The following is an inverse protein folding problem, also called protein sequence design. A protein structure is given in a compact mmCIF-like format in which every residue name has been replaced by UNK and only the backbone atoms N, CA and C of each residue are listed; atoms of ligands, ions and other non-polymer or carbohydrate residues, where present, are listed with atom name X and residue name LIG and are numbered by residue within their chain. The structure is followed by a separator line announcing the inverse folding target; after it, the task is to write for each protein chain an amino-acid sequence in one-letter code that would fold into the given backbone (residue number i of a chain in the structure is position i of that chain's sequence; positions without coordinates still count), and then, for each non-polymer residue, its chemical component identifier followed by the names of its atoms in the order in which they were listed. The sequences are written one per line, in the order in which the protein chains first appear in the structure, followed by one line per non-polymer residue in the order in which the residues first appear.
data_IF_958444191239
#
_entry.id   IF_958444191239
#
_cell.length_a   1.000
_cell.length_b   1.000
_cell.length_c   1.000
_cell.angle_alpha   90.00
_cell.angle_beta   90.00
_cell.angle_gamma   90.00
#
_symmetry.space_group_name_H-M   'P 1'
#
loop_
_entity.id
_entity.type
_entity.pdbx_description
1 polymer ?
#
# COMPACT_ATOMS: atom_id res chain seq x y z
N UNK A 1 5.80 -70.92 13.20
CA UNK A 1 4.94 -71.21 12.71
C UNK A 1 3.75 -70.36 11.42
N UNK A 2 3.62 -70.43 10.37
CA UNK A 2 2.80 -69.66 9.51
C UNK A 2 3.19 -67.80 9.76
N UNK A 3 3.19 -68.01 8.08
CA UNK A 3 3.23 -66.89 7.41
C UNK A 3 1.95 -66.81 7.03
N UNK A 4 1.66 -66.34 5.75
CA UNK A 4 1.66 -64.75 5.83
C UNK A 4 0.08 -64.53 4.62
N UNK A 5 -0.60 -62.66 4.33
CA UNK A 5 -0.96 -62.08 3.47
C UNK A 5 -2.60 -62.28 2.74
N UNK A 6 -3.22 -61.78 1.93
CA UNK A 6 -3.24 -60.21 1.62
C UNK A 6 -4.56 -59.70 1.01
N UNK A 7 -3.70 -58.07 0.28
CA UNK A 7 -4.43 -57.97 -0.60
C UNK A 7 -5.54 -56.67 -0.70
N UNK A 8 -6.11 -55.58 -0.96
CA UNK A 8 -7.62 -55.07 -1.69
C UNK A 8 -7.22 -53.78 -1.31
N UNK A 9 -6.29 -52.71 -2.12
CA UNK A 9 -6.84 -52.18 -3.18
C UNK A 9 -8.12 -51.23 -3.37
N UNK A 10 -7.74 -49.78 -3.57
CA UNK A 10 -8.83 -49.10 -4.18
C UNK A 10 -10.08 -49.25 -4.47
N UNK A 11 -10.54 -48.20 -4.64
CA UNK A 11 -11.33 -46.74 -5.50
C UNK A 11 -11.89 -45.53 -5.25
N UNK A 12 -11.16 -44.43 -5.49
CA UNK A 12 -12.60 -42.95 -5.69
C UNK A 12 -13.91 -43.28 -5.33
N UNK A 13 -14.24 -41.98 -4.55
CA UNK A 13 -15.57 -40.87 -4.41
C UNK A 13 -15.14 -40.00 -4.64
N UNK A 14 -15.51 -39.50 -5.69
CA UNK A 14 -15.39 -37.45 -6.04
C UNK A 14 -16.34 -37.09 -5.13
N UNK A 15 -15.86 -35.58 -4.79
CA UNK A 15 -16.94 -34.86 -4.70
C UNK A 15 -17.86 -33.95 -3.37
N UNK A 16 -17.13 -33.42 -2.77
CA UNK A 16 -17.36 -31.75 -2.41
C UNK A 16 -16.57 -30.93 -1.96
N UNK A 17 -16.25 -30.12 -2.99
CA UNK A 17 -15.51 -29.01 -3.14
C UNK A 17 -16.49 -27.59 -2.04
N UNK A 18 -16.38 -27.69 -1.08
CA UNK A 18 -17.32 -26.82 -0.29
C UNK A 18 -16.91 -25.80 -0.95
N UNK A 19 -17.67 -24.66 -1.25
CA UNK A 19 -17.63 -23.06 -2.53
C UNK A 19 -17.02 -22.23 -1.04
N UNK A 20 -15.68 -21.93 -1.40
CA UNK A 20 -14.97 -20.53 -0.17
C UNK A 20 -16.29 -19.37 -0.77
N UNK A 21 -17.14 -19.82 0.18
CA UNK A 21 -18.32 -18.41 0.20
C UNK A 21 -17.76 -17.40 1.83
N UNK A 22 -16.80 -16.76 1.56
CA UNK A 22 -17.11 -15.61 1.84
C UNK A 22 -15.35 -14.78 1.48
N UNK A 23 -15.28 -14.12 0.43
CA UNK A 23 -14.16 -13.35 0.11
C UNK A 23 -14.55 -11.75 1.33
N UNK A 24 -13.78 -12.14 2.06
CA UNK A 24 -13.64 -10.91 2.95
C UNK A 24 -12.91 -10.07 2.43
N UNK A 25 -13.54 -8.21 1.93
CA UNK A 25 -13.39 -7.82 0.77
C UNK A 25 -11.61 -7.46 1.28
N UNK A 26 -10.67 -7.96 0.39
CA UNK A 26 -9.28 -7.34 0.95
C UNK A 26 -9.83 -6.03 0.72
N UNK A 27 -8.93 -5.28 2.09
CA UNK A 27 -8.93 -3.93 2.37
C UNK A 27 -8.56 -3.16 1.04
N UNK A 28 -9.21 -2.21 0.48
CA UNK A 28 -8.28 -1.32 -0.69
C UNK A 28 -7.27 -0.58 -0.47
N UNK A 29 -6.36 -0.70 -1.07
CA UNK A 29 -4.93 0.28 -0.45
C UNK A 29 -5.13 1.69 0.09
N UNK A 30 -6.27 2.17 -0.31
CA UNK A 30 -6.62 3.78 0.42
C UNK A 30 -7.46 3.48 1.65
N UNK A 31 -7.54 2.36 2.16
CA UNK A 31 -7.66 1.76 3.62
C UNK A 31 -6.71 1.46 4.43
N UNK A 32 -6.17 0.89 3.69
CA UNK A 32 -4.51 0.63 4.36
C UNK A 32 -3.34 1.50 5.00
N UNK A 33 -3.94 2.63 3.45
CA UNK A 33 -3.22 3.99 3.77
C UNK A 33 -3.94 5.10 4.41
N UNK A 34 -5.10 4.63 4.99
CA UNK A 34 -6.00 5.86 5.88
C UNK A 34 -5.64 5.53 7.18
N UNK A 35 -4.93 4.46 7.31
CA UNK A 35 -4.27 4.51 8.65
C UNK A 35 -3.01 5.35 9.15
N UNK A 36 -2.51 5.84 8.15
CA UNK A 36 -0.95 6.47 8.39
C UNK A 36 -1.22 7.71 7.59
N UNK A 37 -1.34 8.55 8.62
CA UNK A 37 -1.69 10.31 8.24
C UNK A 37 -0.76 10.76 7.37
N UNK A 38 -1.44 11.94 6.56
CA UNK A 38 -0.57 12.56 5.51
C UNK A 38 -0.75 13.73 5.70
N UNK A 39 0.61 14.14 5.76
CA UNK A 39 1.31 16.10 5.67
C UNK A 39 0.60 16.56 4.40
N UNK A 40 0.75 17.85 4.71
CA UNK A 40 0.15 18.61 3.83
C UNK A 40 0.30 18.50 2.00
N UNK A 41 -0.66 19.51 1.36
CA UNK A 41 -0.69 19.84 0.03
C UNK A 41 -0.21 20.74 -0.29
N UNK A 42 0.83 21.33 -1.84
CA UNK A 42 0.74 22.28 -1.94
C UNK A 42 -0.22 22.43 -3.33
N UNK A 43 -1.41 23.69 -3.61
CA UNK A 43 -2.09 24.35 -4.50
C UNK A 43 -1.56 24.85 -5.60
N UNK A 44 -1.30 23.89 -6.72
CA UNK A 44 -1.78 24.28 -8.16
C UNK A 44 -1.81 23.28 -8.51
N UNK A 45 -2.85 23.05 -9.60
CA UNK A 45 -3.21 22.83 -11.00
C UNK A 45 -2.59 21.29 -11.29
N UNK A 46 -3.42 20.76 -12.29
CA UNK A 46 -3.69 19.64 -13.49
C UNK A 46 -2.88 19.01 -13.91
N UNK A 47 -3.15 17.79 -13.71
CA UNK A 47 -1.73 16.60 -13.98
C UNK A 47 -1.01 17.27 -14.73
N UNK A 48 0.17 17.55 -14.66
CA UNK A 48 0.96 18.15 -15.83
C UNK A 48 1.76 17.09 -16.98
N UNK A 49 1.50 15.32 -16.40
CA UNK A 49 1.78 14.49 -17.31
C UNK A 49 0.07 13.62 -17.62
N UNK A 50 0.11 13.31 -18.96
CA UNK A 50 -1.45 12.88 -19.31
C UNK A 50 -0.72 11.13 -19.59
N UNK A 51 -1.61 10.92 -18.28
CA UNK A 51 -1.43 9.28 -18.05
C UNK A 51 -2.14 8.03 -18.72
N UNK A 52 -1.14 7.68 -19.26
CA UNK A 52 -2.27 6.60 -19.86
C UNK A 52 -1.63 4.51 -19.79
N UNK A 53 -2.25 4.05 -20.16
CA UNK A 53 -1.88 2.42 -19.63
C UNK A 53 -0.86 2.35 -20.10
N UNK A 54 -0.16 2.29 -21.61
CA UNK A 54 0.80 2.22 -21.58
C UNK A 54 1.99 2.31 -21.33
N UNK A 55 1.68 3.68 -20.53
CA UNK A 55 2.78 4.69 -19.90
C UNK A 55 2.70 4.03 -18.78
N UNK A 56 1.99 3.81 -17.85
CA UNK A 56 1.77 3.03 -16.16
C UNK A 56 2.49 1.57 -16.58
N UNK A 57 1.98 0.66 -17.48
CA UNK A 57 2.90 -0.61 -17.26
C UNK A 57 4.23 -0.46 -17.66
N UNK A 58 5.07 0.35 -18.15
CA UNK A 58 6.39 1.26 -18.71
C UNK A 58 6.85 1.32 -17.04
N UNK A 59 6.08 2.13 -16.75
CA UNK A 59 6.16 2.69 -15.25
C UNK A 59 6.60 1.74 -13.82
N UNK A 60 5.32 0.98 -14.00
CA UNK A 60 5.31 -0.28 -13.44
C UNK A 60 6.18 -1.28 -13.45
N UNK A 61 6.61 -1.78 -14.52
CA UNK A 61 7.89 -2.83 -15.17
C UNK A 61 9.58 -1.87 -14.88
N UNK A 62 9.71 -0.93 -14.85
CA UNK A 62 10.69 -0.28 -14.68
C UNK A 62 11.42 0.03 -13.65
N UNK A 63 10.02 0.48 -12.68
CA UNK A 63 9.82 0.40 -11.10
C UNK A 63 10.47 -0.91 -10.80
N UNK A 64 9.69 -1.81 -10.74
CA UNK A 64 10.03 -2.96 -10.42
C UNK A 64 11.78 -3.48 -10.73
N UNK A 65 12.10 -3.39 -11.97
CA UNK A 65 13.19 -4.02 -12.13
C UNK A 65 14.46 -3.37 -11.53
N UNK A 66 14.02 -1.48 -11.42
CA UNK A 66 15.05 -1.15 -10.48
C UNK A 66 14.76 -1.37 -9.30
N UNK A 67 14.19 -1.79 -8.22
CA UNK A 67 13.92 -2.15 -7.35
C UNK A 67 14.85 -3.80 -7.18
N UNK A 68 15.10 -4.59 -8.21
CA UNK A 68 15.58 -5.75 -8.23
C UNK A 68 17.15 -5.13 -8.25
N UNK A 69 17.19 -4.14 -8.85
CA UNK A 69 18.65 -3.75 -9.32
C UNK A 69 19.27 -3.49 -8.19
N UNK A 70 18.87 -2.46 -7.16
CA UNK A 70 19.21 -1.76 -5.77
C UNK A 70 19.26 -2.77 -4.89
N UNK A 71 18.25 -3.89 -5.01
CA UNK A 71 18.59 -4.91 -3.97
C UNK A 71 19.87 -5.90 -4.14
N UNK A 72 20.08 -5.97 -5.71
CA UNK A 72 21.68 -6.80 -5.90
C UNK A 72 22.87 -5.95 -5.57
N UNK A 73 22.47 -4.37 -5.60
CA UNK A 73 23.28 -3.67 -4.98
C UNK A 73 23.90 -3.77 -3.73
N UNK A 74 22.58 -3.54 -2.76
CA UNK A 74 22.58 -3.50 -1.52
C UNK A 74 23.41 -5.01 -1.20
N UNK A 75 23.24 -6.35 -1.04
CA UNK A 75 24.04 -7.22 -1.41
C UNK A 75 25.47 -7.12 -1.71
N UNK A 76 26.11 -6.25 -2.84
CA UNK A 76 27.37 -6.33 -2.92
C UNK A 76 27.63 -5.27 -1.47
N UNK A 77 27.09 -4.55 -1.50
CA UNK A 77 27.18 -3.30 -0.35
C UNK A 77 27.62 -3.78 0.99
N UNK A 78 26.73 -4.45 1.61
CA UNK A 78 26.56 -5.20 2.34
C UNK A 78 28.35 -6.27 2.62
N UNK A 79 28.38 -7.13 1.35
CA UNK A 79 29.25 -8.23 1.80
C UNK A 79 30.82 -7.26 1.73
N UNK A 80 30.56 -6.16 1.04
CA UNK A 80 32.03 -5.30 1.22
C UNK A 80 32.12 -4.35 2.22
N UNK A 81 31.17 -4.55 3.44
CA UNK A 81 31.13 -3.92 4.91
C UNK A 81 30.62 -2.31 4.74
N UNK A 82 29.92 -1.68 3.67
CA UNK A 82 29.78 -0.28 3.65
C UNK A 82 27.86 -0.44 4.06
N UNK A 83 27.64 -0.65 5.19
CA UNK A 83 26.65 -0.81 5.75
C UNK A 83 25.56 -0.13 5.69
N UNK A 84 25.96 1.56 5.70
CA UNK A 84 24.88 2.72 5.53
C UNK A 84 24.35 2.69 4.32
N UNK A 85 25.44 2.43 3.02
CA UNK A 85 24.88 2.11 1.86
C UNK A 85 24.30 1.01 1.13
N UNK A 86 24.33 -0.30 1.84
CA UNK A 86 23.72 -1.14 2.19
C UNK A 86 22.15 -1.58 2.19
N UNK A 87 22.00 -0.27 3.95
CA UNK A 87 20.87 0.00 4.17
C UNK A 87 20.06 1.04 3.27
N UNK A 88 21.06 2.13 2.75
CA UNK A 88 19.82 2.78 1.87
C UNK A 88 19.46 2.53 0.53
N UNK A 89 19.99 1.70 0.18
CA UNK A 89 19.82 0.70 -1.13
C UNK A 89 18.47 -0.08 -0.59
N UNK A 90 18.80 -0.81 0.70
CA UNK A 90 17.38 -1.36 0.24
C UNK A 90 16.51 -0.37 0.58
N UNK A 91 16.66 0.93 1.57
CA UNK A 91 15.27 1.83 1.81
C UNK A 91 14.97 2.00 0.31
N UNK A 92 16.00 2.42 -0.14
CA UNK A 92 15.39 3.02 -1.83
C UNK A 92 14.68 1.46 -2.82
N UNK A 93 15.18 0.55 -2.73
CA UNK A 93 14.21 -0.58 -3.21
C UNK A 93 12.96 -0.39 -2.45
N UNK A 94 12.98 -0.25 -1.56
CA UNK A 94 10.97 -0.44 -0.92
C UNK A 94 10.58 0.63 -1.35
N UNK A 95 11.00 1.84 -1.63
CA UNK A 95 10.68 3.04 -2.34
C UNK A 95 9.60 2.82 -3.33
N UNK A 96 11.12 2.35 -4.50
CA UNK A 96 10.40 1.54 -6.42
C UNK A 96 9.55 0.74 -6.08
N UNK A 97 9.49 -0.27 -4.94
CA UNK A 97 8.45 -1.33 -4.93
C UNK A 97 7.10 -0.92 -4.63
N UNK A 98 7.35 0.02 -3.76
CA UNK A 98 5.98 0.95 -3.43
C UNK A 98 5.12 2.01 -4.83
N UNK A 99 6.38 2.32 -5.54
CA UNK A 99 6.05 2.79 -6.50
C UNK A 99 5.25 1.93 -8.00
N UNK A 100 6.13 1.17 -8.12
CA UNK A 100 5.57 -0.17 -8.97
C UNK A 100 3.81 -0.37 -8.64
N UNK A 101 3.69 -0.82 -6.94
CA UNK A 101 2.23 -1.20 -6.36
C UNK A 101 1.75 -0.47 -6.81
N UNK A 102 1.71 0.89 -6.62
CA UNK A 102 1.00 2.49 -6.68
C UNK A 102 0.18 2.39 -8.11
N UNK A 103 1.35 2.28 -8.92
CA UNK A 103 1.12 2.21 -10.67
C UNK A 103 0.33 1.30 -11.05
N UNK A 104 0.50 -0.20 -10.41
CA UNK A 104 -0.42 -1.28 -10.74
C UNK A 104 -1.63 -1.04 -10.50
N UNK A 105 -2.09 -0.32 -8.99
CA UNK A 105 -3.47 -0.27 -8.57
C UNK A 105 -3.81 1.08 -9.42
N UNK A 106 -3.21 1.75 -9.86
CA UNK A 106 -3.93 2.76 -10.97
C UNK A 106 -3.74 2.19 -12.58
N UNK A 107 -3.56 1.18 -12.86
CA UNK A 107 -3.90 0.82 -14.11
C UNK A 107 -5.33 -0.05 -14.01
N UNK A 108 -5.93 -0.17 -12.78
CA UNK A 108 -7.68 -0.40 -12.69
C UNK A 108 -8.33 0.83 -12.82
N UNK A 109 -7.95 2.04 -12.69
CA UNK A 109 -8.67 3.50 -12.54
C UNK A 109 -8.85 4.38 -13.70
N UNK A 110 -9.80 5.08 -13.98
CA UNK A 110 -10.02 6.18 -14.89
C UNK A 110 -8.86 7.15 -14.62
N UNK A 111 -7.81 7.00 -15.09
CA UNK A 111 -6.65 8.04 -15.24
C UNK A 111 -7.05 8.73 -16.53
N UNK A 112 -8.17 8.73 -17.28
CA UNK A 112 -8.55 9.79 -18.09
C UNK A 112 -9.35 10.76 -17.30
N UNK A 113 -10.04 10.66 -16.12
CA UNK A 113 -10.86 11.74 -15.05
C UNK A 113 -9.08 12.29 -14.49
N UNK A 114 -9.22 13.90 -14.67
CA UNK A 114 -7.89 14.84 -14.77
C UNK A 114 -7.55 14.62 -12.71
N UNK A 115 -8.56 14.62 -12.09
CA UNK A 115 -8.74 14.62 -10.42
C UNK A 115 -8.45 12.96 -10.35
N UNK A 116 -8.76 11.68 -10.89
CA UNK A 116 -7.84 10.85 -10.53
C UNK A 116 -6.50 10.90 -10.85
N UNK A 117 -6.32 11.22 -12.23
CA UNK A 117 -5.02 11.04 -12.87
C UNK A 117 -4.00 12.65 -11.89
N UNK A 118 -4.60 13.13 -10.88
CA UNK A 118 -3.75 14.71 -10.02
C UNK A 118 -3.58 13.62 -8.85
N UNK A 119 -4.44 12.90 -8.94
CA UNK A 119 -4.09 11.83 -7.34
C UNK A 119 -3.10 10.25 -7.13
N UNK A 120 -3.25 10.30 -9.10
CA UNK A 120 -2.40 9.16 -8.69
C UNK A 120 -0.66 9.92 -8.83
N UNK A 121 -0.80 10.91 -9.65
CA UNK A 121 0.82 11.77 -9.80
C UNK A 121 0.99 12.25 -8.05
N UNK A 122 0.37 12.62 -7.54
CA UNK A 122 0.22 12.90 -5.70
C UNK A 122 0.73 12.37 -5.28
N UNK A 123 0.29 10.64 -5.00
CA UNK A 123 0.65 9.30 -4.23
C UNK A 123 2.08 9.22 -4.90
N UNK A 124 2.39 9.30 -5.90
CA UNK A 124 3.38 8.71 -6.59
C UNK A 124 4.58 10.21 -6.10
N UNK A 125 4.15 10.94 -6.02
CA UNK A 125 5.68 11.93 -4.84
C UNK A 125 5.74 11.71 -3.39
N UNK A 126 4.55 10.73 -2.87
CA UNK A 126 4.46 11.00 -1.42
C UNK A 126 5.03 9.15 -0.91
N UNK A 127 6.26 9.64 0.04
CA UNK A 127 7.30 8.72 -0.19
C UNK A 127 6.39 7.68 0.97
N UNK A 128 5.47 8.45 1.95
CA UNK A 128 4.62 7.81 3.21
C UNK A 128 4.02 6.68 2.70
N UNK A 129 3.27 7.64 1.33
CA UNK A 129 2.29 6.08 1.00
C UNK A 129 3.20 5.01 -0.28
N UNK A 130 4.18 5.58 -0.65
CA UNK A 130 5.44 4.36 -1.31
C UNK A 130 5.34 3.24 -0.69
N UNK A 131 5.91 3.84 0.75
CA UNK A 131 6.16 2.80 1.76
C UNK A 131 5.13 1.74 2.43
N UNK A 132 4.12 2.85 2.34
CA UNK A 132 2.64 2.10 2.70
C UNK A 132 2.37 0.48 1.62
N UNK A 133 2.04 0.93 0.48
CA UNK A 133 1.85 0.31 -0.90
C UNK A 133 2.91 -0.70 -1.23
N UNK A 134 4.49 -0.56 -0.51
CA UNK A 134 5.26 -1.47 -0.86
C UNK A 134 4.99 -2.80 -0.23
N UNK A 135 4.45 -2.84 1.15
CA UNK A 135 4.19 -3.61 1.93
C UNK A 135 3.07 -4.39 1.78
N UNK A 136 2.09 -3.94 1.41
CA UNK A 136 0.76 -4.44 1.00
C UNK A 136 0.35 -5.50 0.43
N UNK A 137 1.62 -6.38 -0.82
CA UNK A 137 1.02 -7.86 -1.74
C UNK A 137 2.03 -8.54 0.08
N UNK A 138 2.72 -8.24 0.69
CA UNK A 138 3.18 -9.55 1.70
C UNK A 138 2.04 -8.97 2.44
N UNK A 139 1.39 -7.89 3.16
CA UNK A 139 0.18 -8.42 4.17
C UNK A 139 -1.15 -9.02 3.30
N UNK A 140 -1.50 -8.92 2.31
CA UNK A 140 -2.21 -9.60 1.35
C UNK A 140 -1.88 -11.35 1.72
N UNK A 141 -0.47 -11.73 1.25
CA UNK A 141 -0.49 -12.71 1.50
C UNK A 141 -0.22 -14.12 2.77
N UNK A 142 0.41 -12.77 4.04
CA UNK A 142 0.73 -13.04 5.27
C UNK A 142 -0.26 -12.01 6.15
N UNK A 143 -0.85 -11.72 6.38
CA UNK A 143 -1.35 -10.83 7.34
C UNK A 143 -0.96 -10.80 8.25
N UNK A 144 -0.69 -12.01 9.33
CA UNK A 144 -0.22 -12.46 10.36
C UNK A 144 0.94 -11.35 11.06
N UNK A 145 1.94 -11.54 9.72
CA UNK A 145 3.40 -10.44 10.08
C UNK A 145 2.94 -9.00 10.05
N UNK A 146 1.41 -8.38 10.17
CA UNK A 146 1.09 -7.14 9.95
C UNK A 146 2.19 -6.43 11.33
N UNK A 147 1.88 -7.19 12.52
CA UNK A 147 2.71 -6.39 14.01
C UNK A 147 4.12 -6.72 13.90
N UNK A 148 4.81 -7.40 13.07
CA UNK A 148 6.00 -8.11 13.04
C UNK A 148 6.82 -6.25 11.80
N UNK A 149 5.90 -5.75 11.04
CA UNK A 149 6.51 -4.79 9.73
C UNK A 149 5.92 -3.61 10.04
N UNK A 150 5.26 -3.80 11.42
CA UNK A 150 4.65 -1.93 11.37
C UNK A 150 5.16 -1.14 11.83
N UNK A 151 6.19 -1.63 13.06
CA UNK A 151 6.86 -0.99 13.43
C UNK A 151 8.44 -0.25 12.23
N UNK A 152 8.79 -1.10 11.62
CA UNK A 152 10.16 -0.71 10.19
C UNK A 152 9.21 0.28 8.91
N UNK A 153 7.91 -0.25 9.00
CA UNK A 153 7.07 1.29 8.18
C UNK A 153 7.49 2.35 8.40
N UNK A 154 6.99 2.13 10.12
CA UNK A 154 7.11 3.49 11.11
C UNK A 154 8.21 4.17 11.32
N UNK A 155 8.86 3.11 11.03
CA UNK A 155 10.41 3.99 11.29
C UNK A 155 11.42 4.37 9.74
N UNK A 156 10.57 3.84 8.81
CA UNK A 156 11.01 4.35 7.40
C UNK A 156 10.45 5.80 7.12
N UNK A 157 9.33 5.92 7.50
CA UNK A 157 8.17 7.11 7.17
C UNK A 157 8.55 8.03 7.79
N UNK A 158 9.68 8.28 9.49
CA UNK A 158 10.01 9.21 10.03
C UNK A 158 11.34 9.10 9.63
N UNK A 159 11.99 8.90 8.61
CA UNK A 159 13.86 8.29 7.61
C UNK A 159 14.21 8.71 8.87
N UNK A 160 14.47 8.00 9.89
CA UNK A 160 15.58 7.44 10.79
C UNK A 160 17.25 7.67 10.20
N UNK A 161 17.20 8.04 8.99
CA UNK A 161 18.79 8.07 8.49
C UNK A 161 18.40 8.94 7.01
N UNK A 162 19.05 10.06 6.71
CA UNK A 162 18.62 10.95 5.68
C UNK A 162 19.91 10.15 4.45
N UNK A 163 19.03 10.65 3.37
CA UNK A 163 20.01 9.59 2.50
C UNK A 163 21.45 10.72 2.21
N UNK A 164 21.70 11.62 2.70
CA UNK A 164 22.81 12.75 2.72
C UNK A 164 23.58 12.31 3.92
N UNK A 165 23.45 11.59 4.80
CA UNK A 165 24.24 10.88 5.69
C UNK A 165 24.88 9.11 6.12
N UNK A 166 24.02 8.94 4.65
CA UNK A 166 24.79 7.53 4.36
C UNK A 166 25.71 7.67 2.86
N UNK A 167 25.45 8.67 2.78
CA UNK A 167 26.63 8.87 1.32
C UNK A 167 27.54 10.03 1.53
N UNK A 168 27.68 10.77 2.43
CA UNK A 168 28.70 12.22 2.09
C UNK A 168 28.73 11.81 3.81
N UNK A 169 30.30 12.59 3.66
CA UNK A 169 31.18 12.66 5.13
C UNK A 169 30.90 14.10 5.48
N UNK A 170 30.58 14.42 6.53
CA UNK A 170 30.09 15.90 7.39
C UNK A 170 30.56 16.27 8.81
N UNK A 171 30.90 17.38 8.90
CA UNK A 171 31.77 18.10 10.02
C UNK A 171 30.60 17.97 10.83
N UNK A 172 30.15 17.45 11.83
CA UNK A 172 29.17 17.37 13.35
C UNK A 172 29.65 18.17 14.25
N UNK A 173 29.50 19.61 14.40
CA UNK A 173 29.87 20.69 15.39
C UNK A 173 29.23 20.27 16.94
N UNK A 174 28.05 19.24 16.86
CA UNK A 174 27.36 18.93 18.16
C UNK A 174 27.58 17.87 18.48
N UNK A 175 28.53 16.64 18.27
CA UNK A 175 28.95 15.74 18.61
C UNK A 175 28.91 15.21 19.84
N UNK A 176 28.31 14.29 20.72
CA UNK A 176 28.74 13.93 22.15
C UNK A 176 30.18 14.46 22.75
N UNK A 177 31.21 14.45 22.09
CA UNK A 177 32.65 14.89 22.31
C UNK A 177 32.97 15.57 21.50
N UNK A 178 32.51 16.94 21.14
CA UNK A 178 32.49 17.78 20.53
C UNK A 178 32.63 18.03 19.06
N UNK A 179 33.55 18.55 18.34
CA UNK A 179 33.00 18.63 16.90
C UNK A 179 33.56 17.55 16.58
N UNK A 180 33.46 16.70 15.32
CA UNK A 180 33.57 15.53 14.70
C UNK A 180 33.42 15.68 13.49
N UNK A 181 34.30 14.50 13.20
CA UNK A 181 33.77 13.64 11.65
C UNK A 181 32.91 12.57 11.55
N UNK A 182 31.89 12.88 10.86
CA UNK A 182 30.59 11.73 10.84
C UNK A 182 30.69 11.11 9.45
N UNK A 183 31.26 10.11 9.24
CA UNK A 183 31.24 9.09 8.04
C UNK A 183 30.14 8.22 8.26
N UNK A 184 29.57 7.92 6.91
CA UNK A 184 28.54 6.91 6.65
C UNK A 184 28.54 5.72 7.24
N UNK A 185 29.86 5.04 7.45
CA UNK A 185 29.42 3.94 8.10
C UNK A 185 29.47 4.09 9.76
N UNK A 186 29.79 4.94 10.46
CA UNK A 186 29.52 5.09 12.15
C UNK A 186 28.01 4.68 12.39
N UNK A 187 26.97 5.26 11.29
CA UNK A 187 25.56 5.11 11.65
C UNK A 187 24.73 4.14 11.20
N UNK A 188 25.04 2.93 10.60
CA UNK A 188 24.51 1.96 10.22
C UNK A 188 25.57 0.64 10.85
N UNK A 189 24.92 0.15 11.63
CA UNK A 189 25.17 -1.36 12.40
C UNK A 189 24.78 -2.23 10.62
N UNK A 190 26.33 -3.08 11.21
CA UNK A 190 26.07 -4.86 10.62
C UNK A 190 24.39 -4.78 10.53
N UNK A 191 23.96 -5.42 11.59
CA UNK A 191 23.02 -5.77 12.18
C UNK A 191 21.72 -5.31 11.28
N UNK A 192 21.71 -3.88 11.91
CA UNK A 192 20.48 -3.21 11.11
C UNK A 192 20.68 -3.54 10.02
N UNK A 193 21.83 -3.43 8.88
CA UNK A 193 21.95 -3.16 7.06
C UNK A 193 21.27 -5.01 6.34
N UNK A 194 21.64 -5.72 7.51
CA UNK A 194 20.91 -7.24 7.60
C UNK A 194 19.77 -7.34 7.55
N UNK A 195 18.80 -6.53 8.40
CA UNK A 195 17.45 -6.66 8.87
C UNK A 195 17.11 -6.05 7.69
N UNK A 196 17.17 -4.90 7.19
CA UNK A 196 16.66 -4.00 6.38
C UNK A 196 17.22 -4.39 4.70
N UNK A 197 18.45 -5.22 4.37
CA UNK A 197 18.00 -6.27 3.17
C UNK A 197 16.98 -7.33 3.68
N UNK A 198 16.77 -8.05 4.17
CA UNK A 198 15.99 -9.20 4.31
C UNK A 198 14.39 -8.59 4.18
N UNK A 199 14.07 -7.65 4.95
CA UNK A 199 13.33 -7.06 4.98
C UNK A 199 12.31 -6.50 3.26
N UNK A 200 13.79 -5.52 2.52
CA UNK A 200 13.83 -5.57 1.53
C UNK A 200 13.44 -6.71 0.32
N UNK A 201 14.15 -7.65 0.69
CA UNK A 201 14.01 -9.54 -0.30
C UNK A 201 12.32 -9.28 -0.46
N UNK A 202 11.91 -9.59 1.13
CA UNK A 202 10.70 -10.02 1.54
C UNK A 202 9.70 -9.37 0.73
N UNK A 203 9.48 -7.74 0.86
CA UNK A 203 9.01 -7.39 0.16
C UNK A 203 8.84 -7.40 -1.22
N UNK A 204 9.92 -7.46 -1.73
CA UNK A 204 9.96 -7.48 -3.24
C UNK A 204 9.39 -8.86 -3.77
N UNK A 205 10.20 -9.89 -3.07
CA UNK A 205 9.33 -11.16 -3.71
C UNK A 205 7.95 -11.37 -3.93
N UNK A 206 6.96 -10.75 -2.32
CA UNK A 206 5.95 -10.52 -3.13
C UNK A 206 4.77 -9.88 -3.70
N UNK A 207 5.84 -8.73 -3.95
CA UNK A 207 4.95 -7.09 -4.83
C UNK A 207 5.55 -7.93 -6.12
N UNK A 208 6.80 -8.28 -6.35
CA UNK A 208 6.79 -8.63 -8.23
C UNK A 208 6.06 -9.38 -8.30
N UNK A 209 5.98 -10.71 -7.96
CA UNK A 209 4.50 -11.71 -7.67
C UNK A 209 3.15 -11.01 -8.30
N UNK A 210 3.09 -9.64 -7.34
CA UNK A 210 1.61 -8.81 -7.21
C UNK A 210 1.39 -8.41 -8.40
N UNK A 211 3.00 -7.42 -8.62
CA UNK A 211 2.51 -6.84 -9.91
C UNK A 211 2.95 -6.78 -10.83
N UNK A 212 3.38 -8.17 -11.34
CA UNK A 212 3.49 -8.28 -12.74
C UNK A 212 2.61 -10.08 -13.01
N UNK A 213 2.27 -10.98 -12.19
CA UNK A 213 1.03 -11.97 -12.57
C UNK A 213 -0.40 -11.74 -11.71
N UNK A 214 -0.51 -10.91 -11.45
CA UNK A 214 -2.11 -10.64 -10.66
C UNK A 214 -2.81 -9.81 -11.62
N UNK A 215 -4.07 -10.36 -11.87
CA UNK A 215 -4.88 -9.36 -12.37
C UNK A 215 -5.36 -8.34 -11.94
N UNK A 216 -5.25 -6.96 -12.77
CA UNK A 216 -5.60 -5.75 -12.20
C UNK A 216 -6.97 -5.84 -12.05
N UNK A 217 -7.53 -4.95 -11.24
CA UNK A 217 -8.75 -4.77 -10.79
C UNK A 217 -9.40 -3.72 -11.08
N UNK A 218 -10.06 -3.98 -11.96
CA UNK A 218 -10.76 -2.58 -13.03
C UNK A 218 -11.77 -1.93 -11.83
N UNK A 219 -11.67 -0.85 -11.08
CA UNK A 219 -12.12 0.11 -9.99
C UNK A 219 -13.15 1.03 -10.93
N UNK A 220 -14.52 1.05 -9.79
CA UNK A 220 -15.65 1.36 -10.44
C UNK A 220 -15.92 3.20 -10.36
N UNK A 221 -16.58 3.25 -10.94
CA UNK A 221 -16.79 5.16 -10.63
C UNK A 221 -16.72 5.41 -9.15
N UNK A 222 -17.31 4.75 -8.14
CA UNK A 222 -17.40 5.06 -6.65
C UNK A 222 -15.84 5.20 -6.29
N UNK A 223 -15.68 3.97 -6.91
CA UNK A 223 -14.01 3.99 -6.36
C UNK A 223 -12.79 4.97 -6.34
N UNK A 224 -12.98 5.48 -7.66
CA UNK A 224 -12.74 6.44 -8.42
C UNK A 224 -12.97 8.40 -7.97
N UNK A 225 -13.85 8.25 -7.29
CA UNK A 225 -14.54 9.26 -6.92
C UNK A 225 -14.21 9.31 -5.61
N UNK A 226 -14.34 8.39 -4.99
CA UNK A 226 -13.86 8.41 -3.18
C UNK A 226 -11.95 8.36 -3.48
N UNK A 227 -11.10 7.99 -4.63
CA UNK A 227 -10.24 8.10 -4.24
C UNK A 227 -9.20 9.16 -4.80
N UNK A 228 -10.35 9.90 -5.46
CA UNK A 228 -10.05 11.13 -6.28
C UNK A 228 -9.94 12.08 -4.94
N UNK A 229 -11.00 11.88 -4.00
CA UNK A 229 -11.41 13.00 -2.58
C UNK A 229 -10.06 13.41 -1.89
N UNK A 230 -10.15 14.92 -1.45
CA UNK A 230 -8.87 15.34 -0.20
C UNK A 230 -8.81 14.05 0.81
N UNK A 231 -8.18 13.67 1.31
CA UNK A 231 -7.99 12.92 2.48
C UNK A 231 -8.31 13.44 3.89
N UNK A 232 -8.41 15.17 4.12
CA UNK A 232 -9.63 15.63 4.83
C UNK A 232 -10.75 15.83 4.79
N UNK A 233 -11.74 15.76 3.57
CA UNK A 233 -12.91 15.44 3.16
C UNK A 233 -13.13 14.28 3.33
N UNK A 234 -12.50 13.26 3.06
CA UNK A 234 -12.83 11.55 3.43
C UNK A 234 -12.84 11.76 5.00
N UNK A 235 -11.85 12.31 5.32
CA UNK A 235 -11.94 12.06 6.89
C UNK A 235 -13.15 12.57 7.60
N UNK A 236 -13.68 13.96 7.07
CA UNK A 236 -14.22 14.63 7.82
C UNK A 236 -15.85 13.59 7.27
N UNK A 237 -15.99 12.79 6.48
CA UNK A 237 -17.22 12.06 6.15
C UNK A 237 -17.21 10.79 7.36
N UNK A 238 -16.32 10.14 7.34
CA UNK A 238 -16.37 9.36 8.28
C UNK A 238 -15.81 9.59 9.10
N UNK A 239 -15.41 10.71 10.04
CA UNK A 239 -16.05 11.49 11.42
C UNK A 239 -17.48 11.53 11.49
N UNK A 240 -18.91 11.61 10.34
CA UNK A 240 -19.48 11.89 10.72
C UNK A 240 -20.44 10.71 11.50
N UNK A 241 -21.10 10.92 12.31
CA UNK A 241 -22.01 9.59 12.81
C UNK A 241 -23.22 9.70 11.82
N UNK A 242 -23.88 10.61 11.39
CA UNK A 242 -25.08 10.42 10.36
C UNK A 242 -24.52 9.52 8.60
N UNK A 243 -22.94 9.95 8.47
CA UNK A 243 -23.05 8.99 7.71
C UNK A 243 -22.83 7.78 8.06
N UNK A 244 -22.56 7.30 9.31
CA UNK A 244 -22.08 5.68 9.55
C UNK A 244 -23.86 5.65 9.62
N UNK A 245 -24.69 6.18 10.18
CA UNK A 245 -26.45 6.00 10.23
C UNK A 245 -26.59 5.41 8.61
N UNK A 246 -26.56 6.51 7.54
CA UNK A 246 -26.38 6.13 6.78
C UNK A 246 -25.83 4.89 5.63
N UNK A 247 -24.91 4.65 6.08
CA UNK A 247 -23.94 3.12 5.28
C UNK A 247 -24.57 2.22 5.87
N UNK A 248 -24.95 2.07 7.45
CA UNK A 248 -25.82 1.12 7.89
C UNK A 248 -26.90 1.04 7.20
N UNK A 249 -27.98 1.73 6.65
CA UNK A 249 -28.92 2.13 6.35
C UNK A 249 -28.75 1.30 4.65
N UNK A 250 -27.94 1.61 4.16
CA UNK A 250 -27.25 1.16 2.71
C UNK A 250 -27.20 -0.36 2.88
N UNK A 251 -26.12 -0.35 3.79
CA UNK A 251 -25.93 -2.33 4.56
C UNK A 251 -27.53 -3.09 4.33
N UNK A 252 -28.80 -2.65 5.28
CA UNK A 252 -29.88 -2.91 5.62
C UNK A 252 -30.59 -3.46 4.18
N UNK A 253 -30.47 -1.95 2.95
CA UNK A 253 -31.25 -2.76 1.91
C UNK A 253 -30.26 -3.03 0.83
N UNK A 254 -29.38 -4.31 1.32
CA UNK A 254 -28.35 -4.59 0.32
C UNK A 254 -27.03 -3.92 -0.14
N UNK A 255 -26.68 -2.88 -0.10
CA UNK A 255 -25.94 -2.32 -0.66
C UNK A 255 -24.58 -1.89 0.68
N UNK A 256 -23.73 -2.89 0.87
CA UNK A 256 -22.75 -3.00 1.60
C UNK A 256 -21.28 -2.47 0.90
N UNK A 257 -21.67 -1.65 -0.44
CA UNK A 257 -20.19 -0.91 -0.95
C UNK A 257 -19.95 0.49 -0.43
N UNK A 258 -18.83 0.38 0.55
CA UNK A 258 -18.08 1.45 1.44
C UNK A 258 -18.28 2.49 0.32
N UNK A 259 -17.30 2.62 -0.87
CA UNK A 259 -17.26 3.78 -1.40
C UNK A 259 -18.21 4.25 -2.06
N UNK A 260 -18.91 3.48 -2.43
CA UNK A 260 -20.51 3.95 -3.24
C UNK A 260 -21.04 4.83 -2.19
N UNK A 261 -21.33 4.26 -0.75
CA UNK A 261 -21.89 4.68 -0.07
C UNK A 261 -21.01 6.41 0.28
N UNK A 262 -19.88 6.60 0.67
CA UNK A 262 -19.21 7.71 0.69
C UNK A 262 -19.65 8.40 -0.43
N UNK A 263 -19.69 7.95 -1.76
CA UNK A 263 -19.71 9.07 -2.94
C UNK A 263 -21.09 9.27 -3.26
N UNK A 264 -22.42 8.49 -2.90
CA UNK A 264 -23.39 9.03 -2.81
C UNK A 264 -23.94 10.25 -1.76
N UNK A 265 -23.02 9.73 -0.19
CA UNK A 265 -23.89 10.63 0.77
C UNK A 265 -23.07 11.96 0.19
N UNK A 266 -22.11 11.99 -0.34
CA UNK A 266 -21.20 13.09 -0.70
C UNK A 266 -22.16 14.11 -1.57
N UNK A 267 -22.87 13.29 -2.51
CA UNK A 267 -23.29 13.94 -3.73
C UNK A 267 -24.86 14.26 -3.07
N UNK A 268 -25.42 13.49 -2.43
CA UNK A 268 -26.42 14.40 -1.76
C UNK A 268 -26.37 15.85 -0.78
N UNK A 269 -25.10 15.54 -0.38
CA UNK A 269 -24.76 16.77 0.41
C UNK A 269 -24.67 18.15 -0.31
N UNK A 270 -24.01 17.79 -1.62
CA UNK A 270 -23.81 18.94 -2.64
C UNK A 270 -24.85 19.44 -3.38
N UNK A 271 -25.73 18.40 -3.52
CA UNK A 271 -26.76 18.79 -4.23
C UNK A 271 -28.00 19.42 -3.86
N UNK A 272 -27.81 20.33 -2.64
CA UNK A 272 -28.93 21.32 -2.03
C UNK A 272 -30.18 20.43 -1.64
N UNK A 273 -30.29 19.80 -0.82
CA UNK A 273 -31.25 18.86 -0.05
C UNK A 273 -30.71 18.67 1.51
N UNK A 274 -31.64 19.27 2.46
CA UNK A 274 -31.59 18.98 3.84
C UNK A 274 -33.05 18.30 3.69
N UNK A 275 -32.78 16.43 3.70
CA UNK A 275 -33.38 16.16 3.82
C UNK A 275 -32.59 14.62 3.78
N UNK A 276 -31.65 14.00 5.11
CA UNK A 276 -31.58 12.68 5.03
C UNK A 276 -33.55 12.13 5.50
N UNK A 277 -33.80 11.24 4.44
CA UNK A 277 -35.13 10.72 4.51
C UNK A 277 -34.37 9.91 5.80
N UNK A 278 -35.86 10.34 6.94
CA UNK A 278 -35.81 9.39 8.04
C UNK A 278 -36.85 8.27 7.76
N UNK A 279 -36.57 7.39 6.89
CA UNK A 279 -37.38 6.31 6.50
C UNK A 279 -37.72 5.35 8.26
N UNK A 280 -38.14 6.26 9.01
CA UNK A 280 -39.30 5.56 9.84
C UNK A 280 -40.64 5.39 9.30
N UNK A 281 -40.70 4.37 8.52
CA UNK A 281 -41.93 3.72 8.53
C UNK A 281 -42.36 3.12 9.57
N UNK A 282 -43.39 4.07 10.10
CA UNK A 282 -43.67 2.99 11.14
C UNK A 282 -44.79 2.10 10.60
N UNK A 283 -44.46 1.05 10.63
CA UNK A 283 -45.03 -0.69 10.38
C UNK A 283 -45.31 -0.44 12.09
N UNK A 284 -46.59 -0.27 12.54
CA UNK A 284 -47.54 -1.33 13.23
C UNK A 284 -48.91 -0.68 13.90
N UNK A 285 -49.72 -1.25 13.74
CA UNK A 285 -51.36 -1.40 13.38
C UNK A 285 -51.81 -0.39 14.61
#
# INVERSE_FOLDING_TARGET
MREPTPEGARTDGLGSVRPLTTARAAPSLQRLILSYGVTSVPKTNKPSIALTSKLLRRYRDASIDNARELLYEAELLLKHNHYARAYYSSVAAIEEVGTSVQVFDALGRNVRDPDVANRVVLNLGDYARKVTAAVFPWLLVVPARRDEVMPYISKMIKRQIPKNDAIHTELDGKGPQGPQINTPNYRVTLTDAEIWLRLAKDIYTHAEAYVLFAPTKIRTKAEDEVFAMKSAALAAVTSSPEFWEYYISCMKTGNATFEAAVADYVRAQTSGGSEVRNGYDDEEA
#
